data_IF_286800938867
#
_entry.id   IF_286800938867
#
_cell.length_a   1.000
_cell.length_b   1.000
_cell.length_c   1.000
_cell.angle_alpha   90.00
_cell.angle_beta   90.00
_cell.angle_gamma   90.00
#
_symmetry.space_group_name_H-M   'P 1'
#
loop_
_entity.id
_entity.type
_entity.pdbx_description
1 polymer ?
#
# COMPACT_ATOMS: atom_id res chain seq x y z
N UNK A 1 -3.27 11.76 -9.46
CA UNK A 1 -3.17 11.94 -8.38
C UNK A 1 -2.31 12.67 -7.89
N UNK A 2 -2.08 12.97 -6.68
CA UNK A 2 -0.71 13.49 -6.08
C UNK A 2 -0.91 12.53 -4.83
N UNK A 3 0.92 11.86 -4.90
CA UNK A 3 0.79 10.67 -3.99
C UNK A 3 1.81 11.43 -2.63
N UNK A 4 1.49 10.68 -1.84
CA UNK A 4 2.47 10.64 -0.42
C UNK A 4 2.60 9.40 -0.48
N UNK A 5 4.02 9.52 -0.66
CA UNK A 5 4.57 7.54 -1.17
C UNK A 5 5.51 7.20 0.53
N UNK A 6 4.81 7.07 1.69
CA UNK A 6 5.18 6.62 2.88
C UNK A 6 6.06 4.92 2.85
N UNK A 7 7.67 4.78 2.38
CA UNK A 7 7.97 3.65 2.42
C UNK A 7 8.96 3.15 2.83
N UNK A 8 9.21 1.78 3.11
CA UNK A 8 10.74 1.53 3.76
C UNK A 8 12.00 2.29 3.17
N UNK A 9 13.15 2.28 4.28
CA UNK A 9 13.77 3.08 3.94
C UNK A 9 14.75 1.57 3.23
N UNK A 10 15.23 2.05 2.58
CA UNK A 10 16.11 0.94 0.85
C UNK A 10 15.25 0.39 0.49
N UNK A 11 13.60 0.26 0.86
CA UNK A 11 12.91 -0.57 -1.04
C UNK A 11 13.15 0.32 -1.84
N UNK A 12 12.26 -0.40 -2.62
CA UNK A 12 12.15 0.02 -3.92
C UNK A 12 11.52 1.22 -4.18
N UNK A 13 11.54 2.40 -4.63
CA UNK A 13 11.30 3.61 -4.98
C UNK A 13 11.12 3.95 -6.53
N UNK A 14 9.96 4.74 -6.17
CA UNK A 14 9.15 4.95 -8.23
C UNK A 14 9.96 5.69 -9.10
N UNK A 15 10.05 5.23 -10.20
CA UNK A 15 11.02 5.49 -11.30
C UNK A 15 12.45 4.81 -11.23
N UNK A 16 12.79 4.02 -9.87
CA UNK A 16 14.30 3.21 -9.91
C UNK A 16 14.44 1.79 -10.00
N UNK A 17 12.37 1.42 -10.10
CA UNK A 17 12.45 -0.31 -10.29
C UNK A 17 13.02 -0.88 -11.26
N UNK A 18 13.72 -0.34 -12.03
CA UNK A 18 14.69 -0.80 -13.50
C UNK A 18 16.25 -0.54 -13.46
N UNK A 19 15.91 0.74 -12.72
CA UNK A 19 17.94 0.95 -12.08
C UNK A 19 18.51 0.00 -11.28
N UNK A 20 17.73 -0.65 -10.31
CA UNK A 20 18.41 -0.98 -8.91
C UNK A 20 18.78 -2.74 -9.71
N UNK A 21 18.59 -3.29 -10.43
CA UNK A 21 18.73 -4.50 -10.94
C UNK A 21 19.35 -4.89 -12.09
N UNK A 22 19.68 -3.77 -12.52
CA UNK A 22 20.24 -3.74 -14.34
C UNK A 22 21.47 -3.08 -14.42
N UNK A 23 22.76 -3.61 -14.06
CA UNK A 23 24.02 -3.06 -14.20
C UNK A 23 24.38 -3.35 -16.28
N UNK A 24 23.50 -3.51 -16.86
CA UNK A 24 23.58 -3.49 -17.85
C UNK A 24 23.21 -2.09 -18.76
N UNK A 25 23.93 -1.34 -19.79
CA UNK A 25 23.48 -0.38 -19.94
C UNK A 25 22.68 -0.46 -21.76
N UNK A 26 22.45 -1.70 -21.95
CA UNK A 26 22.32 -2.27 -23.45
C UNK A 26 20.75 -2.19 -22.84
N UNK A 27 20.32 -2.56 -21.50
CA UNK A 27 18.68 -3.34 -21.21
C UNK A 27 17.71 -2.21 -20.59
N UNK A 28 18.24 -0.87 -20.88
CA UNK A 28 17.02 0.16 -20.04
C UNK A 28 16.53 1.02 -21.64
N UNK A 29 15.74 0.48 -22.73
CA UNK A 29 15.56 0.67 -23.62
C UNK A 29 14.76 2.10 -23.42
N UNK A 30 14.16 2.15 -22.05
CA UNK A 30 12.81 3.44 -21.40
C UNK A 30 13.39 4.06 -20.65
N UNK A 31 14.94 4.06 -20.65
CA UNK A 31 14.86 5.05 -19.29
C UNK A 31 14.55 7.05 -19.37
N UNK A 32 15.27 7.28 -20.65
CA UNK A 32 14.82 8.47 -20.81
C UNK A 32 13.86 9.07 -20.30
N UNK A 33 12.47 8.20 -21.30
CA UNK A 33 11.16 8.50 -20.33
C UNK A 33 11.03 8.65 -18.91
N UNK A 34 11.01 7.35 -18.65
CA UNK A 34 11.04 7.27 -16.92
C UNK A 34 11.54 8.69 -16.54
N UNK A 35 12.82 9.03 -16.70
CA UNK A 35 13.70 10.17 -16.29
C UNK A 35 12.20 11.60 -16.29
N UNK A 36 12.30 11.56 -17.83
CA UNK A 36 11.35 12.76 -17.95
C UNK A 36 10.19 13.07 -17.06
N UNK A 37 9.65 11.69 -17.32
CA UNK A 37 8.35 11.01 -16.28
C UNK A 37 8.68 11.89 -15.04
N UNK A 38 9.71 11.48 -14.25
CA UNK A 38 9.92 11.62 -13.01
C UNK A 38 10.61 13.59 -13.27
N UNK A 39 10.93 13.94 -13.97
CA UNK A 39 11.16 15.42 -13.96
C UNK A 39 9.97 15.97 -13.90
N UNK A 40 9.22 15.91 -14.72
CA UNK A 40 7.79 16.55 -14.92
C UNK A 40 7.18 16.48 -13.33
N UNK A 41 6.41 15.44 -12.62
CA UNK A 41 5.73 14.72 -11.24
C UNK A 41 7.11 15.44 -10.61
N UNK A 42 8.22 15.68 -10.36
CA UNK A 42 8.84 16.17 -9.28
C UNK A 42 8.44 17.92 -9.42
N UNK A 43 8.72 18.32 -10.46
CA UNK A 43 8.33 20.28 -10.84
C UNK A 43 7.02 20.11 -10.07
N UNK A 44 5.81 19.61 -11.01
CA UNK A 44 4.58 19.66 -10.45
C UNK A 44 4.60 19.39 -8.92
N UNK A 45 5.26 18.51 -8.35
CA UNK A 45 5.23 18.12 -6.74
C UNK A 45 4.12 17.38 -6.77
N UNK A 46 4.20 16.40 -7.30
CA UNK A 46 3.19 15.21 -7.49
C UNK A 46 3.48 14.06 -6.62
N UNK A 47 4.93 13.86 -5.72
CA UNK A 47 5.33 12.81 -5.31
C UNK A 47 5.99 13.09 -3.87
N UNK A 48 5.19 12.96 -3.02
CA UNK A 48 6.22 13.16 -1.65
C UNK A 48 6.53 12.10 -0.98
N UNK A 49 8.07 11.57 -1.06
CA UNK A 49 8.38 10.27 -0.37
C UNK A 49 8.69 10.74 0.89
N UNK A 50 8.18 9.92 1.53
CA UNK A 50 8.21 9.76 3.02
C UNK A 50 8.92 8.47 3.67
N UNK A 51 10.35 8.51 4.22
CA UNK A 51 10.91 7.10 4.70
C UNK A 51 10.44 6.92 5.82
N UNK A 52 10.38 5.52 6.21
CA UNK A 52 10.42 5.19 7.73
C UNK A 52 11.24 3.45 7.37
N UNK A 53 11.89 3.00 9.18
CA UNK A 53 12.72 2.21 9.16
C UNK A 53 12.12 0.91 10.28
N UNK A 54 11.45 1.83 11.13
CA UNK A 54 10.57 1.39 12.58
C UNK A 54 9.27 1.62 12.36
N UNK A 55 8.64 0.31 12.51
CA UNK A 55 7.17 0.65 12.99
C UNK A 55 6.67 1.53 14.10
N UNK A 56 7.12 1.98 14.83
CA UNK A 56 6.87 3.86 15.75
C UNK A 56 6.76 4.64 14.57
N UNK A 57 7.83 4.63 14.34
CA UNK A 57 7.86 5.79 12.99
C UNK A 57 6.72 5.74 11.79
N UNK A 58 6.24 4.51 11.16
CA UNK A 58 5.64 4.44 10.08
C UNK A 58 4.53 4.53 11.29
N UNK A 59 4.04 4.38 11.94
CA UNK A 59 2.58 4.74 12.86
C UNK A 59 2.61 6.45 13.00
N UNK A 60 3.70 6.82 13.35
CA UNK A 60 3.64 8.25 13.51
C UNK A 60 3.43 8.96 12.02
N UNK A 61 4.36 8.57 11.32
CA UNK A 61 4.03 9.07 9.64
C UNK A 61 2.71 8.45 8.83
N UNK A 62 2.15 7.87 9.16
CA UNK A 62 0.18 7.31 8.72
C UNK A 62 -0.17 8.10 9.48
N UNK A 63 -0.38 8.03 10.88
CA UNK A 63 -0.73 9.68 11.57
C UNK A 63 -0.59 10.61 10.85
N UNK A 64 0.33 11.16 10.79
CA UNK A 64 0.66 12.44 10.34
C UNK A 64 -0.45 12.82 9.13
N UNK A 65 0.26 11.81 7.84
CA UNK A 65 -0.59 12.12 6.39
C UNK A 65 -1.90 11.79 6.87
N UNK A 66 -2.31 10.95 7.72
CA UNK A 66 -3.73 10.90 7.88
C UNK A 66 -4.26 12.23 8.43
N UNK A 67 -4.19 12.76 9.34
CA UNK A 67 -4.22 14.13 9.92
C UNK A 67 -3.92 15.35 8.48
N UNK A 68 -3.09 15.32 7.85
CA UNK A 68 -2.64 16.17 6.78
C UNK A 68 -4.08 15.64 5.59
N UNK A 69 -4.43 14.35 5.04
CA UNK A 69 -5.24 14.81 4.47
C UNK A 69 -7.25 14.65 5.05
N UNK A 70 -7.13 14.76 6.12
CA UNK A 70 -8.85 14.91 6.44
C UNK A 70 -9.12 16.42 5.89
N UNK A 71 -9.07 17.72 5.76
CA UNK A 71 -9.08 18.48 5.25
C UNK A 71 -9.68 18.44 3.75
N UNK A 72 -9.16 17.60 3.30
CA UNK A 72 -9.85 16.84 1.38
C UNK A 72 -10.55 16.16 1.97
N UNK A 73 -11.26 15.15 2.27
CA UNK A 73 -12.18 14.56 2.88
C UNK A 73 -12.31 13.44 1.75
N UNK A 74 -13.43 13.26 1.50
CA UNK A 74 -13.69 12.08 0.38
C UNK A 74 -12.72 12.01 -1.03
N UNK A 75 -12.00 13.49 -1.57
CA UNK A 75 -11.17 13.45 -2.01
C UNK A 75 -9.46 12.69 -2.32
N UNK A 76 -9.74 12.41 -0.38
CA UNK A 76 -8.40 11.57 -0.49
C UNK A 76 -8.77 9.89 -0.44
N UNK A 77 -7.25 9.15 -0.85
CA UNK A 77 -7.49 7.72 -0.59
C UNK A 77 -6.47 7.21 -0.08
N UNK A 78 -6.59 6.23 0.72
CA UNK A 78 -5.35 5.62 1.18
C UNK A 78 -5.07 4.39 0.56
N UNK A 79 -4.07 3.75 0.35
CA UNK A 79 -3.91 2.40 -0.35
C UNK A 79 -2.43 2.08 0.47
N UNK A 80 -2.84 1.13 1.77
CA UNK A 80 -2.00 0.63 2.61
C UNK A 80 -1.22 -1.30 1.97
N UNK A 81 -0.03 -0.77 1.39
CA UNK A 81 0.38 -1.85 0.74
C UNK A 81 1.80 -2.34 1.44
N UNK A 82 1.86 -1.55 2.55
CA UNK A 82 2.87 -2.07 3.48
C UNK A 82 2.90 -3.09 4.34
N UNK A 83 4.12 -4.03 4.10
CA UNK A 83 3.63 -5.28 5.09
C UNK A 83 4.72 -4.90 6.25
N UNK A 84 3.37 -4.43 6.94
CA UNK A 84 3.12 -4.03 8.34
C UNK A 84 3.54 -4.78 9.36
N UNK A 85 3.62 -4.74 10.69
CA UNK A 85 3.91 -6.16 11.81
C UNK A 85 2.61 -6.04 12.62
N UNK A 86 1.58 -7.16 12.26
CA UNK A 86 0.73 -7.23 13.09
C UNK A 86 1.09 -7.09 14.59
N UNK A 87 2.33 -7.59 15.28
CA UNK A 87 2.56 -7.10 16.30
C UNK A 87 3.89 -6.45 17.05
N UNK A 88 3.34 -6.15 17.88
CA UNK A 88 4.87 -5.42 18.10
C UNK A 88 4.95 -5.23 20.06
N UNK A 89 6.10 -4.50 20.61
CA UNK A 89 6.74 -4.65 22.15
C UNK A 89 6.36 -3.38 22.01
N UNK A 90 5.45 -2.80 22.82
CA UNK A 90 5.22 -1.42 23.13
C UNK A 90 6.74 -0.87 24.13
N UNK A 91 6.58 0.55 23.70
CA UNK A 91 8.29 1.21 24.03
C UNK A 91 8.11 1.02 25.72
N UNK A 92 7.09 0.88 26.81
CA UNK A 92 7.65 0.71 27.80
C UNK A 92 7.63 -0.44 28.58
N UNK A 93 8.00 -1.59 27.65
CA UNK A 93 8.25 -2.39 27.77
C UNK A 93 8.88 -3.26 27.09
N UNK A 94 9.61 -2.62 25.89
CA UNK A 94 10.84 -2.80 25.33
C UNK A 94 12.72 -2.61 26.19
N UNK A 95 12.80 -4.27 26.01
CA UNK A 95 14.19 -4.21 26.50
C UNK A 95 15.13 -3.45 26.07
N UNK A 96 15.84 -2.79 27.27
CA UNK A 96 17.34 -2.00 27.08
C UNK A 96 18.31 -2.95 27.10
N UNK A 97 18.45 -4.00 27.10
CA UNK A 97 19.38 -5.16 26.93
C UNK A 97 18.92 -6.52 26.15
N UNK A 98 19.81 -7.02 25.22
CA UNK A 98 19.27 -8.12 24.98
C UNK A 98 18.92 -9.37 25.74
N UNK A 99 17.71 -9.54 25.14
CA UNK A 99 17.13 -10.54 25.81
C UNK A 99 17.57 -11.70 26.72
N UNK A 100 17.44 -12.39 26.99
CA UNK A 100 18.16 -13.70 27.94
C UNK A 100 17.12 -14.88 27.05
N UNK A 101 17.44 -16.07 26.77
CA UNK A 101 16.59 -16.81 26.69
C UNK A 101 15.80 -17.50 27.71
N UNK A 102 16.38 -17.30 29.17
CA UNK A 102 15.98 -18.01 30.02
C UNK A 102 14.76 -17.14 30.69
N UNK A 103 13.97 -15.70 29.74
CA UNK A 103 13.25 -15.20 30.74
C UNK A 103 12.06 -15.49 30.33
N UNK A 104 12.11 -16.57 29.82
CA UNK A 104 10.46 -16.88 29.07
C UNK A 104 9.59 -16.02 28.00
N UNK A 105 8.89 -16.77 27.67
CA UNK A 105 7.86 -16.41 26.33
C UNK A 105 7.68 -14.72 26.38
N UNK A 106 8.30 -14.27 25.06
CA UNK A 106 8.17 -12.61 24.67
C UNK A 106 6.31 -12.33 24.84
N UNK A 107 6.06 -11.39 25.62
CA UNK A 107 5.15 -10.89 25.43
C UNK A 107 5.10 -9.76 23.99
N UNK A 108 4.33 -10.04 23.43
CA UNK A 108 3.88 -9.02 21.66
C UNK A 108 1.82 -8.47 21.89
N UNK A 109 2.06 -7.69 21.75
CA UNK A 109 1.00 -6.19 21.48
C UNK A 109 0.43 -6.51 19.79
N UNK A 110 -0.58 -6.53 19.88
CA UNK A 110 -1.23 -6.77 18.75
C UNK A 110 -1.44 -5.15 18.29
N UNK A 111 -1.13 -4.74 16.61
CA UNK A 111 -0.94 -3.58 16.45
C UNK A 111 -2.57 -3.41 15.48
N UNK A 112 -3.31 -1.99 15.56
CA UNK A 112 -4.13 -1.86 15.10
C UNK A 112 -4.43 -0.70 13.78
N UNK A 113 -4.35 0.00 12.07
CA UNK A 113 -3.84 1.16 12.19
C UNK A 113 -5.34 1.79 12.40
N UNK A 114 -5.46 2.77 13.08
CA UNK A 114 -7.14 3.56 13.40
C UNK A 114 -7.21 4.98 12.69
N UNK A 115 -6.88 4.44 11.46
CA UNK A 115 -6.84 5.55 9.66
C UNK A 115 -7.75 6.58 10.17
N UNK A 116 -9.39 5.42 9.92
CA UNK A 116 -10.75 6.17 10.10
C UNK A 116 -10.91 7.34 11.48
N UNK A 117 -9.93 7.15 12.72
CA UNK A 117 -10.00 7.84 13.68
C UNK A 117 -9.73 9.19 13.27
N UNK A 118 -8.77 9.03 12.27
CA UNK A 118 -7.71 10.41 11.71
C UNK A 118 -7.99 10.97 10.97
N UNK A 119 -9.22 10.43 9.68
CA UNK A 119 -9.48 10.80 8.66
C UNK A 119 -10.63 9.91 8.37
N UNK A 120 -11.80 10.46 8.59
CA UNK A 120 -13.06 9.73 8.89
C UNK A 120 -13.99 9.58 7.25
N UNK A 121 -13.67 10.42 6.41
CA UNK A 121 -14.38 10.83 5.27
C UNK A 121 -13.38 10.06 4.05
N UNK A 122 -11.98 9.68 4.06
CA UNK A 122 -11.14 9.37 3.31
C UNK A 122 -11.67 7.77 3.01
N UNK A 123 -11.41 7.46 1.62
CA UNK A 123 -11.54 6.01 1.27
C UNK A 123 -10.09 5.21 2.19
N UNK A 124 -10.43 3.85 2.08
CA UNK A 124 -9.25 3.38 2.66
C UNK A 124 -9.22 2.01 1.77
N UNK A 125 -8.06 1.34 1.32
CA UNK A 125 -7.93 0.60 0.56
C UNK A 125 -6.42 -0.56 1.29
N UNK A 126 -6.80 -1.50 1.61
CA UNK A 126 -6.25 -2.65 2.43
C UNK A 126 -5.59 -3.33 1.78
N UNK A 127 -3.87 -3.53 1.28
CA UNK A 127 -3.73 -4.65 0.10
C UNK A 127 -3.29 -5.56 1.20
N UNK A 128 -3.69 -7.20 1.29
CA UNK A 128 -3.65 -8.25 2.02
C UNK A 128 -2.86 -9.83 0.90
N UNK A 129 -2.19 -9.84 1.18
CA UNK A 129 -1.26 -10.84 0.91
C UNK A 129 -2.46 -12.04 0.99
N UNK A 130 -2.93 -12.79 -0.16
CA UNK A 130 -3.77 -14.38 0.45
C UNK A 130 -2.33 -15.38 0.18
N UNK A 131 -2.05 -15.99 0.88
CA UNK A 131 -1.25 -17.03 0.96
C UNK A 131 -2.11 -18.81 0.24
N UNK A 132 -1.67 -19.96 0.13
CA UNK A 132 -2.27 -20.63 -0.59
C UNK A 132 -3.56 -21.43 -0.63
N UNK A 133 -4.35 -20.44 0.13
CA UNK A 133 -5.48 -20.84 0.34
C UNK A 133 -6.66 -20.40 -0.51
N UNK A 134 -7.51 -20.43 -1.31
CA UNK A 134 -8.92 -19.77 -1.53
C UNK A 134 -8.21 -17.90 -0.57
N UNK A 135 -8.90 -16.70 -1.35
CA UNK A 135 -9.10 -15.45 -0.83
C UNK A 135 -10.47 -15.55 -0.28
N UNK A 136 -10.51 -16.37 0.66
CA UNK A 136 -11.32 -15.89 1.39
C UNK A 136 -11.11 -14.30 1.88
N UNK A 137 -13.13 -14.09 2.02
CA UNK A 137 -12.67 -12.14 2.11
C UNK A 137 -12.79 -12.59 3.80
N UNK A 138 -11.43 -12.87 4.26
CA UNK A 138 -11.71 -12.89 5.79
C UNK A 138 -11.32 -11.24 6.37
N UNK A 139 -11.25 -10.39 5.15
CA UNK A 139 -11.50 -8.89 5.69
C UNK A 139 -12.65 -8.59 5.83
N UNK A 140 -14.08 -9.43 5.59
CA UNK A 140 -15.04 -9.20 6.06
C UNK A 140 -15.02 -9.30 7.87
N UNK A 141 -13.96 -9.18 8.33
CA UNK A 141 -14.25 -9.99 10.33
C UNK A 141 -13.56 -8.55 10.33
N UNK A 142 -12.33 -7.71 9.82
CA UNK A 142 -11.77 -6.17 10.45
C UNK A 142 -13.25 -5.08 10.00
N UNK A 143 -14.59 -5.37 10.28
CA UNK A 143 -15.42 -5.03 9.44
C UNK A 143 -15.88 -3.85 11.47
N UNK A 144 -15.17 -3.41 11.55
CA UNK A 144 -15.27 -2.42 12.35
C UNK A 144 -15.53 -0.99 11.59
N UNK A 145 -16.10 -0.83 10.36
CA UNK A 145 -16.13 -0.23 9.43
C UNK A 145 -16.71 0.06 8.20
N UNK A 146 -17.82 0.63 7.69
CA UNK A 146 -18.33 -0.05 6.27
C UNK A 146 -17.61 1.03 5.49
N UNK A 147 -16.77 1.17 5.18
CA UNK A 147 -15.37 1.86 4.22
C UNK A 147 -14.25 1.49 3.44
N UNK A 148 -13.85 0.19 4.14
CA UNK A 148 -12.53 -0.33 4.22
C UNK A 148 -13.17 -1.33 2.34
N UNK A 149 -11.90 -1.52 1.57
CA UNK A 149 -12.16 -2.34 0.81
C UNK A 149 -10.50 -2.85 0.57
N UNK A 150 -10.63 -3.71 0.29
CA UNK A 150 -9.55 -4.93 0.06
C UNK A 150 -9.01 -5.40 -1.21
N UNK A 151 -7.49 -5.18 -1.62
CA UNK A 151 -6.65 -5.39 -2.61
C UNK A 151 -6.23 -6.99 -2.35
N UNK A 152 -6.45 -7.59 -3.11
CA UNK A 152 -5.66 -9.69 -2.30
C UNK A 152 -5.20 -9.93 -3.57
N UNK A 153 -3.66 -10.38 -3.40
CA UNK A 153 -2.91 -11.10 -4.29
C UNK A 153 -2.70 -12.38 -3.86
N UNK A 154 -2.72 -13.55 -4.84
CA UNK A 154 -1.91 -15.00 -4.53
C UNK A 154 -0.51 -14.63 -4.29
N UNK A 155 -0.01 -15.15 -3.57
CA UNK A 155 1.57 -15.52 -3.59
C UNK A 155 2.49 -15.72 -4.93
N UNK A 156 1.55 -16.91 -5.64
CA UNK A 156 2.30 -17.37 -6.61
C UNK A 156 2.28 -16.41 -8.28
N UNK A 157 1.01 -15.83 -7.98
CA UNK A 157 0.52 -15.02 -9.12
C UNK A 157 0.69 -13.64 -8.79
N UNK A 158 1.48 -12.82 -7.60
CA UNK A 158 1.06 -11.75 -8.23
C UNK A 158 1.62 -10.68 -8.96
N UNK A 159 2.17 -11.02 -10.12
CA UNK A 159 2.28 -10.48 -10.88
C UNK A 159 1.18 -10.66 -12.18
N UNK A 160 0.16 -11.44 -12.15
CA UNK A 160 -0.94 -12.10 -12.87
C UNK A 160 -2.27 -12.02 -12.41
N UNK A 161 -2.67 -11.82 -11.45
CA UNK A 161 -3.85 -11.84 -11.08
C UNK A 161 -4.11 -11.74 -9.02
N UNK A 162 -5.51 -10.55 -9.18
CA UNK A 162 -5.34 -9.89 -8.08
C UNK A 162 -6.92 -9.45 -7.76
N UNK A 163 -7.20 -9.63 -6.80
CA UNK A 163 -8.73 -9.34 -6.36
C UNK A 163 -9.41 -7.75 -5.82
N UNK A 164 -10.06 -7.66 -6.38
CA UNK A 164 -10.28 -6.37 -5.61
C UNK A 164 -11.90 -6.21 -4.99
N UNK A 165 -12.63 -6.48 -3.55
CA UNK A 165 -13.37 -6.58 -3.21
C UNK A 165 -13.65 -5.23 -2.24
N UNK A 166 -14.79 -5.33 -2.12
CA UNK A 166 -15.31 -3.76 -1.60
C UNK A 166 -16.55 -4.28 -0.85
N UNK A 167 -17.24 -3.64 -0.03
CA UNK A 167 -18.46 -3.97 0.65
C UNK A 167 -19.79 -4.71 -0.35
N UNK A 168 -19.79 -4.18 -1.46
CA UNK A 168 -20.84 -4.41 -2.35
C UNK A 168 -20.37 -5.24 -3.34
N UNK A 169 -19.35 -5.57 -3.84
CA UNK A 169 -18.90 -6.27 -5.54
C UNK A 169 -17.34 -6.79 -5.09
N UNK A 170 -16.70 -7.95 -6.29
CA UNK A 170 -15.73 -8.43 -5.89
C UNK A 170 -15.19 -8.81 -7.72
N UNK A 171 -14.47 -7.90 -7.85
CA UNK A 171 -13.71 -7.49 -9.28
C UNK A 171 -12.38 -8.60 -9.06
N UNK A 172 -12.30 -9.21 -10.12
CA UNK A 172 -11.27 -10.09 -10.47
C UNK A 172 -10.54 -9.20 -11.65
N UNK A 173 -9.32 -9.22 -11.57
CA UNK A 173 -8.13 -8.65 -12.23
C UNK A 173 -7.41 -9.82 -12.68
N UNK A 174 -6.95 -10.09 -14.06
CA UNK A 174 -6.17 -10.89 -14.45
C UNK A 174 -5.15 -10.15 -15.42
N UNK A 175 -4.03 -10.48 -15.98
CA UNK A 175 -3.50 -10.10 -16.98
C UNK A 175 -3.29 -11.29 -17.79
N UNK A 176 -3.89 -10.72 -19.09
CA UNK A 176 -4.04 -12.36 -20.09
C UNK A 176 -2.36 -12.28 -20.46
N UNK A 177 -1.85 -13.12 -21.13
CA UNK A 177 -0.72 -13.59 -21.79
C UNK A 177 -0.19 -12.41 -22.94
N UNK A 178 -1.46 -12.14 -23.40
CA UNK A 178 -1.33 -10.85 -24.40
C UNK A 178 -1.08 -9.47 -24.17
N UNK A 179 -1.35 -9.27 -22.87
CA UNK A 179 -1.17 -8.09 -22.01
C UNK A 179 0.54 -7.93 -21.28
N UNK A 180 1.04 -9.21 -20.75
CA UNK A 180 1.97 -9.36 -20.35
C UNK A 180 3.25 -9.39 -21.56
N UNK A 181 2.59 -10.02 -22.50
CA UNK A 181 4.19 -9.44 -23.77
C UNK A 181 4.03 -8.52 -24.36
N UNK A 182 2.90 -7.39 -23.78
CA UNK A 182 2.91 -5.90 -24.23
C UNK A 182 4.06 -5.39 -22.98
N UNK A 183 4.78 -5.83 -22.37
CA UNK A 183 5.20 -5.21 -20.95
C UNK A 183 3.82 -4.45 -19.81
N UNK A 184 2.48 -4.74 -20.12
CA UNK A 184 1.72 -3.94 -19.27
C UNK A 184 1.74 -4.62 -17.53
N UNK A 185 1.47 -3.96 -16.97
CA UNK A 185 1.88 -4.47 -15.40
C UNK A 185 0.38 -4.13 -14.59
N UNK A 186 0.48 -5.39 -14.20
CA UNK A 186 -1.16 -5.46 -13.02
C UNK A 186 -1.40 -4.01 -12.30
N UNK A 187 -0.32 -3.43 -12.10
CA UNK A 187 -0.43 -1.88 -10.96
C UNK A 187 -1.50 -0.98 -12.32
N UNK A 188 -1.18 -1.45 -13.29
CA UNK A 188 -2.55 -0.42 -13.95
C UNK A 188 -4.07 -0.67 -14.14
N UNK A 189 -3.95 -2.04 -13.80
CA UNK A 189 -4.93 -2.67 -13.88
C UNK A 189 -5.92 -2.30 -12.70
N UNK A 190 -5.27 -1.93 -11.54
CA UNK A 190 -5.31 -2.01 -10.12
C UNK A 190 -5.96 -0.42 -9.89
N UNK A 191 -4.74 0.61 -10.64
CA UNK A 191 -4.58 1.97 -10.52
C UNK A 191 -5.87 2.54 -11.34
N UNK A 192 -6.37 2.32 -12.12
CA UNK A 192 -7.67 2.44 -12.91
C UNK A 192 -8.72 1.50 -11.98
N UNK A 193 -9.02 0.19 -11.92
CA UNK A 193 -10.19 -0.09 -10.95
C UNK A 193 -9.70 0.98 -9.86
N UNK A 194 -9.43 1.09 -9.30
CA UNK A 194 -9.47 1.98 -7.78
C UNK A 194 -10.07 3.20 -8.00
N UNK A 195 -8.96 3.69 -9.27
CA UNK A 195 -9.57 5.57 -9.54
C UNK A 195 -10.91 5.49 -9.75
N UNK A 196 -11.70 4.24 -10.73
CA UNK A 196 -12.85 4.43 -10.87
C UNK A 196 -13.96 4.37 -9.53
N UNK A 197 -13.45 2.95 -8.60
CA UNK A 197 -14.40 3.25 -7.51
C UNK A 197 -14.15 4.45 -6.70
N UNK A 198 -12.91 5.25 -6.67
CA UNK A 198 -12.82 5.79 -5.92
C UNK A 198 -13.81 7.45 -6.58
N UNK A 199 -14.21 7.60 -8.00
CA UNK A 199 -14.58 8.85 -8.28
C UNK A 199 -15.85 8.27 -7.95
N UNK A 200 -16.64 6.94 -8.08
CA UNK A 200 -18.43 6.76 -7.95
C UNK A 200 -18.52 7.08 -5.67
N UNK A 201 -17.01 7.03 -5.01
CA UNK A 201 -17.12 7.52 -3.66
C UNK A 201 -17.34 8.63 -3.32
N UNK A 202 -16.49 9.20 -4.52
CA UNK A 202 -16.27 10.98 -4.50
C UNK A 202 -18.05 11.48 -4.66
N UNK A 203 -18.82 10.91 -5.75
CA UNK A 203 -19.65 11.76 -5.88
C UNK A 203 -21.17 11.11 -5.27
N UNK A 204 -20.70 10.22 -4.20
CA UNK A 204 -21.60 9.57 -3.50
C UNK A 204 -21.63 10.53 -1.97
N UNK A 205 -20.66 11.12 -1.76
CA UNK A 205 -20.31 11.98 -0.52
C UNK A 205 -20.47 13.14 -0.34
N UNK A 206 -20.40 13.95 -2.17
CA UNK A 206 -20.80 15.21 -1.86
C UNK A 206 -22.66 15.46 -1.94
#
# INVERSE_FOLDING_TARGET
YAVIFLHRHRSLYPFTLGLIFMVNQQALPNIGKVLLCYQVVKEARLLLPVEFSTLSEYLHHLKAAAQALRPIGSKAMFYLAAAVSDFYIPASEMPEHKIQSSNGPLQVSKESHQIQKWSPRCRIWDFLQAGDGPIHPAGQSSAGTGQQAVVASVLDTRRGYVVVVTPYTQAKLVLTDEEASKDVEIEDSIVSNLTRAHGQFITQQD
#
